data_IF_824272692933
#
_entry.id   IF_824272692933
#
_cell.length_a   1.000
_cell.length_b   1.000
_cell.length_c   1.000
_cell.angle_alpha   90.00
_cell.angle_beta   90.00
_cell.angle_gamma   90.00
#
_symmetry.space_group_name_H-M   'P 1'
#
loop_
_entity.id
_entity.type
_entity.pdbx_description
1 polymer ?
#
# COMPACT_ATOMS: atom_id res chain seq x y z
N UNK A 1 13.22 -69.09 24.31
CA UNK A 1 11.65 -68.85 23.74
C UNK A 1 10.96 -67.46 23.92
N UNK A 2 11.10 -66.28 23.05
CA UNK A 2 9.96 -65.07 23.78
C UNK A 2 9.10 -64.94 22.70
N UNK A 3 7.42 -65.16 23.11
CA UNK A 3 6.34 -65.39 22.32
C UNK A 3 6.08 -63.98 22.18
N UNK A 4 5.84 -63.40 20.68
CA UNK A 4 5.36 -62.19 20.24
C UNK A 4 4.05 -62.97 19.96
N UNK A 5 2.91 -61.97 21.18
CA UNK A 5 1.24 -62.07 20.37
C UNK A 5 0.54 -61.09 20.05
N UNK A 6 1.57 -60.83 19.05
CA UNK A 6 1.12 -59.47 17.79
C UNK A 6 0.82 -58.50 18.27
N UNK A 7 0.74 -57.08 17.10
CA UNK A 7 0.77 -55.88 17.34
C UNK A 7 -0.25 -55.79 16.15
N UNK A 8 -1.20 -54.71 16.49
CA UNK A 8 -2.31 -54.31 16.06
C UNK A 8 -1.49 -52.68 15.22
N UNK A 9 -1.91 -52.55 13.87
CA UNK A 9 -1.49 -51.21 13.83
C UNK A 9 -3.14 -50.25 13.70
N UNK A 10 -2.63 -49.04 14.45
CA UNK A 10 -3.78 -48.19 14.51
C UNK A 10 -3.61 -47.38 13.20
N UNK A 11 -4.79 -46.37 12.54
CA UNK A 11 -4.59 -45.61 11.46
C UNK A 11 -3.80 -44.66 12.22
N UNK A 12 -3.99 -43.34 11.24
CA UNK A 12 -3.51 -42.23 11.91
C UNK A 12 -4.79 -41.22 11.81
N UNK A 13 -6.07 -41.42 10.99
CA UNK A 13 -6.99 -40.66 10.86
C UNK A 13 -7.61 -41.24 11.54
N UNK A 14 -8.07 -41.42 13.49
CA UNK A 14 -9.09 -41.71 14.57
C UNK A 14 -9.88 -40.55 15.08
N UNK A 15 -10.71 -40.68 14.51
CA UNK A 15 -12.23 -39.80 14.55
C UNK A 15 -12.63 -40.19 16.04
N UNK A 16 -12.09 -39.67 16.78
CA UNK A 16 -12.33 -39.92 18.88
C UNK A 16 -13.11 -38.79 19.41
N UNK A 17 -14.07 -39.15 19.74
CA UNK A 17 -15.07 -38.12 20.18
C UNK A 17 -14.30 -37.46 21.51
N UNK A 18 -14.20 -36.25 22.04
CA UNK A 18 -13.04 -35.72 23.50
C UNK A 18 -13.99 -37.03 24.61
N UNK A 19 -13.10 -37.83 25.17
CA UNK A 19 -13.17 -38.19 26.58
C UNK A 19 -14.23 -37.49 27.16
N UNK A 20 -15.47 -37.80 27.62
CA UNK A 20 -16.33 -36.90 28.95
C UNK A 20 -15.88 -36.94 30.68
N UNK A 21 -14.93 -35.47 30.25
CA UNK A 21 -14.18 -35.38 31.66
C UNK A 21 -12.33 -34.77 31.59
N UNK A 22 -12.28 -34.68 30.80
CA UNK A 22 -10.97 -33.87 30.50
C UNK A 22 -11.33 -32.35 30.00
N UNK A 23 -12.09 -32.25 29.99
CA UNK A 23 -12.72 -30.30 30.02
C UNK A 23 -12.62 -29.83 31.51
N UNK A 24 -11.22 -29.20 31.46
CA UNK A 24 -11.32 -28.20 32.82
C UNK A 24 -11.94 -27.07 32.69
N UNK A 25 -13.50 -26.92 32.75
CA UNK A 25 -14.48 -26.34 33.47
C UNK A 25 -14.61 -26.84 34.77
N UNK A 26 -13.60 -26.39 35.73
CA UNK A 26 -13.76 -26.04 37.16
C UNK A 26 -14.46 -24.55 37.35
N UNK A 27 -15.65 -24.69 38.66
CA UNK A 27 -16.35 -23.10 38.23
C UNK A 27 -15.46 -22.49 39.36
N UNK A 28 -15.40 -21.34 39.25
CA UNK A 28 -14.41 -20.45 40.12
C UNK A 28 -14.51 -20.64 41.12
N UNK A 29 -15.18 -21.29 42.27
CA UNK A 29 -14.82 -21.22 43.73
C UNK A 29 -14.28 -22.82 44.48
N UNK A 30 -14.09 -23.40 43.59
CA UNK A 30 -13.34 -24.85 44.12
C UNK A 30 -11.99 -24.88 44.64
N UNK A 31 -11.18 -24.04 44.20
CA UNK A 31 -9.59 -24.23 44.65
C UNK A 31 -8.83 -23.07 44.71
N UNK A 32 -8.49 -22.66 45.96
CA UNK A 32 -7.35 -21.70 46.22
C UNK A 32 -6.22 -22.39 46.76
N UNK A 33 -5.31 -22.29 45.51
CA UNK A 33 -3.91 -22.33 46.03
C UNK A 33 -3.24 -21.29 46.51
N UNK A 34 -3.18 -21.13 47.87
CA UNK A 34 -2.06 -19.98 48.02
C UNK A 34 -0.37 -20.64 48.11
N UNK A 35 -0.83 -19.74 46.57
CA UNK A 35 0.92 -19.28 46.18
C UNK A 35 0.78 -18.08 45.51
N UNK A 36 1.52 -17.32 46.04
CA UNK A 36 1.46 -15.97 46.36
C UNK A 36 3.35 -15.87 44.94
N UNK A 37 2.81 -16.86 43.73
CA UNK A 37 3.67 -16.10 43.06
C UNK A 37 3.51 -15.07 42.28
N UNK A 38 3.68 -14.02 42.19
CA UNK A 38 3.32 -12.76 41.01
C UNK A 38 3.52 -12.81 39.53
N UNK A 39 2.98 -13.10 39.06
CA UNK A 39 2.86 -13.14 37.59
C UNK A 39 4.41 -12.69 37.10
N UNK A 40 5.32 -14.08 36.96
CA UNK A 40 6.59 -13.46 36.42
C UNK A 40 6.90 -12.11 35.36
N UNK A 41 7.11 -10.74 35.26
CA UNK A 41 7.88 -10.10 34.41
C UNK A 41 6.88 -11.20 32.98
N UNK A 42 6.63 -11.19 31.89
CA UNK A 42 6.43 -11.61 30.93
C UNK A 42 8.17 -11.89 30.49
N UNK A 43 9.04 -12.79 30.08
CA UNK A 43 10.01 -12.72 29.85
C UNK A 43 10.42 -12.05 28.22
N UNK A 44 11.37 -11.09 28.04
CA UNK A 44 11.71 -10.72 27.03
C UNK A 44 11.34 -11.62 26.02
N UNK A 45 10.62 -11.24 24.47
CA UNK A 45 11.21 -11.93 23.39
C UNK A 45 12.11 -13.05 23.36
N UNK A 46 12.76 -13.53 22.69
CA UNK A 46 14.36 -14.38 22.75
C UNK A 46 14.52 -13.79 21.51
N UNK A 47 14.06 -14.22 20.54
CA UNK A 47 14.60 -14.26 19.03
C UNK A 47 14.88 -12.83 18.10
N UNK A 48 15.66 -12.65 17.80
CA UNK A 48 15.75 -11.58 16.77
C UNK A 48 16.67 -11.50 15.84
N UNK A 49 15.85 -10.73 14.89
CA UNK A 49 16.72 -10.49 13.61
C UNK A 49 16.21 -9.37 12.60
N UNK A 50 16.96 -9.09 12.43
CA UNK A 50 17.24 -7.26 11.35
C UNK A 50 16.38 -8.04 10.02
N UNK A 51 15.90 -7.33 9.32
CA UNK A 51 15.33 -7.36 8.03
C UNK A 51 15.49 -5.51 7.25
N UNK A 52 15.34 -6.06 6.11
CA UNK A 52 15.17 -4.67 4.94
C UNK A 52 16.71 -3.76 5.38
N UNK A 53 17.42 -4.23 5.47
CA UNK A 53 18.72 -3.35 5.93
C UNK A 53 18.71 -2.61 6.96
N UNK A 54 18.31 -3.74 8.13
CA UNK A 54 18.20 -3.33 9.51
C UNK A 54 16.92 -1.89 9.86
N UNK A 55 16.50 -1.60 8.98
CA UNK A 55 15.41 -1.09 9.08
C UNK A 55 13.87 -1.26 9.68
N UNK A 56 13.63 -2.73 9.75
CA UNK A 56 12.95 -3.49 10.28
C UNK A 56 13.75 -4.90 11.35
N UNK A 57 12.84 -4.51 12.44
CA UNK A 57 12.83 -5.55 13.28
C UNK A 57 12.55 -7.02 13.53
N UNK A 58 12.67 -8.31 13.34
CA UNK A 58 11.43 -9.35 13.83
C UNK A 58 11.93 -10.02 15.26
N UNK A 59 11.02 -10.21 16.06
CA UNK A 59 11.48 -11.19 17.30
C UNK A 59 10.23 -12.16 17.43
N UNK A 60 10.55 -13.37 17.81
CA UNK A 60 9.94 -14.25 18.14
C UNK A 60 9.86 -15.34 19.20
N UNK A 61 9.23 -15.73 19.49
CA UNK A 61 8.93 -17.31 20.22
C UNK A 61 7.62 -18.18 20.41
N UNK A 62 8.16 -19.18 20.08
CA UNK A 62 6.97 -20.37 20.45
C UNK A 62 6.50 -20.28 22.04
N UNK A 63 4.87 -20.03 22.05
CA UNK A 63 4.13 -20.35 22.98
C UNK A 63 2.86 -21.37 23.16
N UNK A 64 3.45 -23.09 23.40
CA UNK A 64 2.66 -23.60 22.76
C UNK A 64 1.80 -24.20 21.47
N UNK A 65 0.65 -23.82 21.26
CA UNK A 65 0.47 -23.83 19.98
C UNK A 65 0.44 -22.57 19.09
N UNK A 66 0.97 -21.46 19.72
CA UNK A 66 1.50 -20.23 18.50
C UNK A 66 2.69 -19.68 18.86
N UNK A 67 2.76 -18.96 17.68
CA UNK A 67 4.32 -17.91 17.40
C UNK A 67 3.97 -16.87 18.01
N UNK A 68 4.71 -16.24 18.96
CA UNK A 68 4.28 -14.87 18.95
C UNK A 68 5.54 -13.74 18.48
N UNK A 69 5.10 -12.93 17.82
CA UNK A 69 6.02 -12.23 16.89
C UNK A 69 5.44 -10.56 17.62
N UNK A 70 7.08 -10.12 17.39
CA UNK A 70 7.10 -8.33 17.55
C UNK A 70 7.43 -8.33 16.61
N UNK A 71 6.91 -7.44 15.32
CA UNK A 71 7.39 -6.39 14.76
C UNK A 71 7.90 -4.72 14.98
N UNK A 72 8.96 -4.49 14.79
CA UNK A 72 9.50 -3.10 14.87
C UNK A 72 10.35 -2.43 13.90
N UNK A 73 9.97 -1.44 13.02
CA UNK A 73 10.20 -0.43 12.66
C UNK A 73 9.92 0.74 12.66
N UNK A 74 10.58 1.83 11.59
CA UNK A 74 10.11 3.44 11.51
C UNK A 74 9.22 3.68 11.06
N UNK A 75 7.98 3.96 11.20
CA UNK A 75 7.40 3.71 10.09
C UNK A 75 6.43 5.41 10.59
N UNK A 76 6.33 6.25 8.89
CA UNK A 76 5.24 6.98 9.59
C UNK A 76 3.93 6.68 9.57
N UNK A 77 2.70 7.24 9.55
CA UNK A 77 1.18 7.27 10.23
C UNK A 77 0.66 6.76 9.20
N UNK A 78 1.05 7.16 7.88
CA UNK A 78 0.34 6.38 6.54
C UNK A 78 1.57 4.84 6.30
N UNK A 79 1.79 4.24 7.06
CA UNK A 79 2.56 2.91 6.68
C UNK A 79 2.14 1.64 7.38
N UNK A 80 2.75 0.51 6.39
CA UNK A 80 2.72 -0.52 7.44
C UNK A 80 3.90 -1.13 7.35
N UNK A 81 4.04 -2.40 7.96
CA UNK A 81 5.67 -3.37 8.34
C UNK A 81 4.61 -4.69 7.79
N UNK A 82 4.99 -5.79 6.85
CA UNK A 82 4.57 -7.02 7.08
C UNK A 82 5.33 -8.14 7.71
N UNK A 83 5.19 -9.10 7.74
CA UNK A 83 5.97 -10.20 8.14
C UNK A 83 5.46 -11.77 8.19
N UNK A 84 5.85 -12.35 7.41
CA UNK A 84 5.42 -13.85 7.35
C UNK A 84 6.15 -15.08 6.50
N UNK A 85 5.43 -16.39 5.79
CA UNK A 85 5.22 -16.75 5.18
C UNK A 85 6.09 -16.64 3.67
N UNK A 86 6.88 -17.22 3.32
CA UNK A 86 7.28 -16.68 1.59
C UNK A 86 5.88 -17.59 1.14
N UNK A 87 5.61 -16.93 -0.09
CA UNK A 87 4.78 -18.07 -0.89
C UNK A 87 5.54 -19.11 -1.69
N UNK A 88 6.87 -18.81 -1.55
CA UNK A 88 7.92 -20.22 -1.69
C UNK A 88 9.47 -20.49 -1.01
N UNK A 89 9.46 -21.84 -1.07
CA UNK A 89 10.63 -22.16 -0.11
C UNK A 89 11.63 -21.60 -1.05
N UNK A 90 13.03 -21.09 -0.55
CA UNK A 90 14.28 -21.06 -1.24
C UNK A 90 14.18 -19.44 -2.05
N UNK A 91 13.58 -18.77 -1.68
CA UNK A 91 13.35 -17.45 -2.30
C UNK A 91 11.78 -16.16 -1.78
N UNK A 92 12.71 -15.27 -1.93
CA UNK A 92 11.22 -14.33 -1.60
C UNK A 92 10.17 -14.24 -2.59
N UNK A 93 9.13 -14.66 -2.23
CA UNK A 93 7.94 -14.59 -3.48
C UNK A 93 6.58 -14.08 -2.32
N UNK A 94 6.07 -13.65 -3.46
CA UNK A 94 4.85 -12.81 -2.52
C UNK A 94 3.54 -13.42 -3.22
N UNK A 95 3.45 -14.07 -4.13
CA UNK A 95 2.52 -15.38 -4.68
C UNK A 95 2.58 -16.25 -3.95
N UNK A 96 1.69 -16.57 -3.00
CA UNK A 96 0.97 -17.50 -2.26
C UNK A 96 0.96 -17.28 -1.13
N UNK A 97 1.98 -16.60 -0.75
CA UNK A 97 2.59 -16.22 1.04
C UNK A 97 1.43 -15.70 1.99
N UNK A 98 1.88 -16.04 2.99
CA UNK A 98 0.92 -15.85 4.22
C UNK A 98 1.65 -14.98 5.27
N UNK A 99 1.17 -13.59 5.18
CA UNK A 99 1.61 -12.59 5.75
C UNK A 99 0.85 -11.38 6.62
N UNK A 100 1.24 -11.35 8.04
CA UNK A 100 0.71 -10.22 9.21
C UNK A 100 0.96 -9.14 8.66
N UNK A 101 -0.46 -8.65 8.16
CA UNK A 101 0.25 -6.42 8.08
C UNK A 101 -0.12 -6.30 9.27
N UNK A 102 0.85 -5.03 9.64
CA UNK A 102 1.11 -5.04 11.05
C UNK A 102 0.97 -2.95 11.17
N UNK A 103 0.47 -2.44 11.53
CA UNK A 103 0.17 -0.90 11.52
C UNK A 103 -0.27 -0.22 12.62
N UNK A 104 -0.11 1.57 12.96
CA UNK A 104 -0.93 2.21 13.78
C UNK A 104 -1.57 2.77 13.17
N UNK A 105 -2.68 3.15 13.28
CA UNK A 105 -3.71 4.02 12.80
C UNK A 105 -4.23 5.45 13.67
N UNK A 106 -3.67 6.45 13.45
CA UNK A 106 -3.63 7.77 13.93
C UNK A 106 -4.88 8.06 14.15
N UNK A 107 -6.01 7.65 13.70
CA UNK A 107 -7.23 8.76 13.53
C UNK A 107 -7.83 7.88 14.97
N UNK A 108 -7.72 7.07 14.96
CA UNK A 108 -8.13 6.65 16.64
C UNK A 108 -7.15 5.98 17.67
N UNK A 109 -6.15 6.29 17.33
CA UNK A 109 -4.86 6.07 17.71
C UNK A 109 -4.51 3.87 18.60
N UNK A 110 -5.04 3.61 17.58
CA UNK A 110 -4.85 1.90 17.78
C UNK A 110 -3.68 1.27 16.82
N UNK A 111 -3.23 0.20 17.41
CA UNK A 111 -2.42 -0.97 16.50
C UNK A 111 -3.40 -1.94 15.78
N UNK A 112 -2.94 -2.35 15.16
CA UNK A 112 -3.66 -3.58 13.95
C UNK A 112 -2.26 -4.42 13.71
N UNK A 113 -2.71 -5.88 13.60
CA UNK A 113 -2.08 -7.04 12.95
C UNK A 113 -3.28 -7.89 12.22
N UNK A 114 -3.32 -7.90 10.99
CA UNK A 114 -4.49 -8.22 10.08
C UNK A 114 -3.67 -9.41 9.09
N UNK A 115 -4.56 -10.43 9.13
CA UNK A 115 -3.78 -11.94 8.03
C UNK A 115 -4.04 -11.54 6.72
N UNK A 116 -3.36 -11.64 5.73
CA UNK A 116 -3.33 -11.60 4.50
C UNK A 116 -2.83 -13.09 3.74
N UNK A 117 -3.39 -13.04 3.08
CA UNK A 117 -2.87 -13.82 1.88
C UNK A 117 -2.68 -13.32 0.21
N UNK A 118 -2.04 -13.68 0.15
CA UNK A 118 -1.35 -12.99 -1.03
C UNK A 118 -1.20 -14.12 -2.22
N UNK A 119 -2.32 -13.96 -3.18
CA UNK A 119 -2.67 -14.46 -4.38
C UNK A 119 -1.79 -13.56 -5.48
N UNK A 120 -1.65 -13.07 -5.52
CA UNK A 120 -1.40 -11.88 -6.73
C UNK A 120 -0.78 -10.55 -6.23
N UNK A 121 0.23 -10.27 -7.34
CA UNK A 121 1.38 -9.10 -7.08
C UNK A 121 0.16 -7.85 -7.80
N UNK A 122 -0.81 -7.53 -6.86
CA UNK A 122 -1.71 -6.63 -7.43
C UNK A 122 -2.13 -6.15 -6.05
N UNK A 123 -3.47 -5.00 -6.15
CA UNK A 123 -3.99 -4.48 -5.61
C UNK A 123 -5.16 -5.63 -5.07
N UNK A 124 -5.77 -5.79 -3.57
CA UNK A 124 -6.49 -6.39 -2.96
C UNK A 124 -8.53 -6.14 -4.12
N UNK A 125 -8.48 -6.49 -4.81
CA UNK A 125 -10.17 -6.22 -5.52
C UNK A 125 -11.07 -7.26 -5.01
N UNK A 126 -10.39 -7.51 -3.87
CA UNK A 126 -11.83 -8.76 -3.12
C UNK A 126 -11.80 -10.40 -3.31
N UNK A 127 -10.96 -10.93 -4.10
CA UNK A 127 -11.14 -11.68 -4.47
C UNK A 127 -9.49 -12.02 -4.59
N UNK A 128 -9.20 -11.42 -5.28
CA UNK A 128 -7.40 -11.64 -6.12
C UNK A 128 -6.65 -10.27 -5.53
N UNK A 129 -4.98 -10.58 -5.61
CA UNK A 129 -4.11 -9.58 -5.04
C UNK A 129 -3.37 -9.68 -3.81
N UNK A 130 -3.25 -8.77 -3.07
CA UNK A 130 -2.88 -8.91 -1.84
C UNK A 130 -3.80 -8.23 -0.72
N UNK A 131 -4.15 -9.56 -0.17
CA UNK A 131 -6.01 -9.53 0.37
C UNK A 131 -6.19 -9.72 1.81
N UNK A 132 -6.50 -8.95 2.60
CA UNK A 132 -6.66 -9.01 4.03
C UNK A 132 -7.53 -10.67 4.00
N UNK A 133 -7.65 -11.75 4.42
CA UNK A 133 -8.26 -13.28 4.41
C UNK A 133 -10.19 -13.04 4.62
N UNK A 134 -9.98 -11.79 5.76
CA UNK A 134 -11.54 -11.56 5.85
C UNK A 134 -11.99 -11.01 4.53
N UNK A 135 -11.48 -10.22 3.74
CA UNK A 135 -11.66 -9.74 2.49
C UNK A 135 -12.63 -11.09 1.02
N UNK A 136 -11.43 -12.20 1.13
CA UNK A 136 -11.73 -13.23 0.83
C UNK A 136 -12.11 -14.61 0.96
N UNK A 137 -13.10 -14.37 2.27
CA UNK A 137 -13.94 -15.11 2.90
C UNK A 137 -13.31 -16.14 4.13
N UNK A 138 -12.06 -15.79 4.22
CA UNK A 138 -11.05 -16.19 5.49
C UNK A 138 -11.32 -15.48 6.78
N UNK A 139 -10.45 -15.73 7.89
CA UNK A 139 -10.61 -15.06 9.05
C UNK A 139 -9.02 -14.44 9.46
N UNK A 140 -9.23 -13.69 10.21
CA UNK A 140 -8.45 -12.84 10.85
C UNK A 140 -7.54 -13.96 11.67
N UNK A 141 -7.47 -14.72 12.27
CA UNK A 141 -6.29 -15.94 12.86
C UNK A 141 -5.35 -15.08 13.98
N UNK A 142 -4.55 -13.66 13.78
CA UNK A 142 -3.71 -13.18 14.19
C UNK A 142 -4.62 -12.46 15.49
N UNK A 143 -3.80 -12.64 16.56
CA UNK A 143 -4.41 -12.09 17.76
C UNK A 143 -3.34 -10.92 18.14
N UNK A 144 -4.03 -9.89 18.56
CA UNK A 144 -3.19 -9.08 19.13
C UNK A 144 -2.82 -9.03 20.19
N UNK A 145 -1.07 -8.16 20.76
CA UNK A 145 -1.40 -8.63 22.02
C UNK A 145 -1.18 -7.09 22.49
N UNK A 146 -0.34 -6.27 22.16
CA UNK A 146 0.29 -4.81 22.10
C UNK A 146 0.50 -4.32 20.96
N UNK A 147 0.32 -2.96 20.96
CA UNK A 147 1.23 -2.04 20.24
C UNK A 147 1.48 -1.00 20.98
N UNK A 148 3.03 -0.04 20.36
CA UNK A 148 3.75 1.09 21.31
C UNK A 148 3.63 1.66 19.97
N UNK A 149 4.19 3.07 19.87
CA UNK A 149 4.90 4.14 19.21
C UNK A 149 5.38 5.03 20.39
N UNK A 150 6.81 4.94 19.96
CA UNK A 150 7.64 5.64 20.42
C UNK A 150 8.39 6.12 19.69
N UNK A 151 9.59 7.80 19.41
CA UNK A 151 10.41 8.39 18.77
C UNK A 151 10.42 7.77 17.46
N UNK A 152 9.05 7.67 16.53
CA UNK A 152 8.61 7.17 15.03
C UNK A 152 8.69 5.67 14.89
N UNK A 153 9.44 4.94 16.17
CA UNK A 153 9.15 3.65 16.08
C UNK A 153 7.78 2.79 16.20
N UNK A 154 7.28 2.19 15.47
CA UNK A 154 5.93 1.52 15.87
C UNK A 154 6.80 0.11 16.05
N UNK A 155 6.12 -0.25 17.21
CA UNK A 155 6.30 -1.44 17.68
C UNK A 155 5.10 -2.27 18.07
N UNK A 156 4.87 -3.38 17.16
CA UNK A 156 3.31 -4.40 16.99
C UNK A 156 3.99 -5.67 17.49
N UNK A 157 3.03 -5.86 18.40
CA UNK A 157 2.94 -7.72 18.96
C UNK A 157 1.71 -8.76 18.96
N UNK A 158 1.74 -9.45 17.99
CA UNK A 158 0.73 -10.53 17.65
C UNK A 158 1.28 -11.89 18.06
N UNK A 159 0.53 -13.01 18.29
CA UNK A 159 0.28 -14.07 18.13
C UNK A 159 -0.34 -14.73 17.18
N UNK A 160 0.62 -15.97 16.29
CA UNK A 160 0.07 -16.61 15.22
C UNK A 160 -0.20 -17.81 15.63
N UNK A 161 -1.67 -18.64 15.49
CA UNK A 161 -1.22 -20.33 15.43
C UNK A 161 0.01 -20.52 14.40
N UNK A 162 0.09 -21.92 14.67
CA UNK A 162 1.32 -22.75 14.17
C UNK A 162 0.13 -23.24 12.75
N UNK A 163 -1.09 -24.02 12.99
CA UNK A 163 -1.80 -24.52 12.02
C UNK A 163 -3.33 -23.69 12.32
N UNK A 164 -3.90 -22.98 11.52
CA UNK A 164 -5.36 -23.06 11.37
C UNK A 164 -6.52 -24.06 10.32
N UNK A 165 -7.67 -23.97 10.31
CA UNK A 165 -8.19 -25.03 9.72
C UNK A 165 -9.02 -24.25 8.37
N UNK A 166 -7.51 -23.28 7.80
CA UNK A 166 -7.93 -22.97 6.55
C UNK A 166 -7.00 -23.03 5.52
N UNK A 167 -6.39 -24.35 4.96
CA UNK A 167 -5.75 -24.64 4.38
C UNK A 167 -5.51 -23.82 2.93
N UNK A 168 -6.57 -22.92 2.76
CA UNK A 168 -6.10 -22.08 0.87
C UNK A 168 -5.81 -21.09 1.14
N UNK A 169 -5.73 -20.61 2.25
CA UNK A 169 -5.24 -19.14 2.82
C UNK A 169 -3.95 -19.19 3.85
N UNK A 170 -4.01 -19.93 4.65
CA UNK A 170 -3.04 -20.21 5.25
C UNK A 170 -2.10 -21.47 5.38
N UNK A 171 -1.06 -21.05 5.66
CA UNK A 171 0.21 -22.31 6.04
C UNK A 171 0.79 -22.44 6.85
N UNK A 172 0.71 -23.69 7.15
CA UNK A 172 1.18 -24.46 8.40
C UNK A 172 2.59 -23.65 8.77
N UNK A 173 2.89 -23.52 10.00
CA UNK A 173 4.65 -22.54 10.31
C UNK A 173 5.49 -24.46 10.93
N UNK A 174 5.97 -24.65 10.11
CA UNK A 174 7.19 -25.67 10.55
C UNK A 174 7.81 -25.56 11.51
N UNK A 175 8.05 -26.62 12.55
CA UNK A 175 8.90 -26.31 13.42
C UNK A 175 9.88 -27.19 13.71
N UNK A 176 10.07 -28.01 12.59
CA UNK A 176 11.34 -29.47 12.36
C UNK A 176 12.40 -28.70 11.25
N UNK A 177 12.12 -27.47 11.02
CA UNK A 177 12.82 -26.70 9.60
C UNK A 177 13.18 -25.54 9.58
N UNK A 178 14.14 -24.73 9.06
CA UNK A 178 13.80 -23.48 8.77
C UNK A 178 13.47 -23.60 7.30
N UNK A 179 12.51 -22.20 7.41
CA UNK A 179 11.50 -22.12 6.03
C UNK A 179 11.25 -20.62 5.87
N UNK A 180 11.57 -20.45 4.43
CA UNK A 180 11.72 -19.06 3.74
C UNK A 180 10.28 -18.16 4.17
N UNK A 181 11.12 -17.13 4.59
CA UNK A 181 10.22 -15.73 5.51
C UNK A 181 10.46 -14.32 3.86
N UNK A 182 9.15 -13.91 3.96
CA UNK A 182 9.13 -12.37 3.34
C UNK A 182 9.11 -11.19 4.52
N UNK A 183 9.35 -10.21 4.80
CA UNK A 183 8.87 -8.69 5.09
C UNK A 183 8.69 -7.71 4.02
N UNK A 184 7.83 -6.62 4.69
CA UNK A 184 7.91 -5.60 3.68
C UNK A 184 7.30 -4.47 4.36
N UNK A 185 7.75 -3.29 4.10
CA UNK A 185 7.21 -1.60 4.54
C UNK A 185 6.62 -1.24 3.42
N UNK A 186 5.44 -0.52 3.70
CA UNK A 186 4.90 -0.03 2.37
C UNK A 186 3.70 0.88 2.90
N UNK A 187 3.09 1.68 2.04
CA UNK A 187 1.94 2.87 2.23
C UNK A 187 0.70 1.96 2.55
N UNK A 188 0.12 2.29 3.34
CA UNK A 188 -1.43 2.04 3.68
C UNK A 188 -2.57 2.89 2.58
N UNK A 189 -4.00 1.97 2.18
CA UNK A 189 -4.64 2.83 0.80
C UNK A 189 -5.88 3.17 1.73
N UNK A 190 -6.52 4.25 1.88
CA UNK A 190 -7.60 4.32 2.10
C UNK A 190 -8.53 3.78 3.35
N UNK A 191 -8.79 2.54 2.52
CA UNK A 191 -9.25 1.50 3.83
C UNK A 191 -8.23 1.00 4.73
N UNK A 192 -7.09 1.43 4.92
CA UNK A 192 -5.98 1.20 5.84
C UNK A 192 -5.52 -0.43 5.63
N UNK A 193 -5.77 -0.45 4.26
CA UNK A 193 -4.57 -2.27 3.69
C UNK A 193 -3.89 -1.96 3.10
N UNK A 194 -2.79 -2.88 3.10
CA UNK A 194 -0.96 -2.64 2.69
C UNK A 194 -1.97 -2.15 1.00
N UNK A 195 -0.66 -1.05 0.67
CA UNK A 195 -0.25 -0.78 -0.87
C UNK A 195 0.72 -0.98 -0.81
N UNK A 196 1.08 -0.95 -2.52
CA UNK A 196 2.69 -1.43 -3.12
C UNK A 196 4.04 -0.65 -2.54
N UNK A 197 4.58 -1.76 -1.82
CA UNK A 197 5.83 -1.29 -1.18
C UNK A 197 6.98 -0.99 -2.60
N UNK A 198 8.03 -0.13 -2.25
CA UNK A 198 8.98 0.00 -3.27
C UNK A 198 10.10 -1.12 -3.12
N UNK A 199 11.03 -0.99 -4.19
CA UNK A 199 11.68 -2.08 -4.78
C UNK A 199 12.49 -2.34 -2.93
N UNK A 200 13.41 -1.23 -2.73
CA UNK A 200 14.32 -1.47 -1.70
C UNK A 200 13.55 -1.58 -0.31
N UNK A 201 11.96 -2.10 -0.18
CA UNK A 201 11.32 -1.68 1.34
C UNK A 201 10.82 -3.26 1.08
N UNK A 202 11.41 -3.94 0.57
CA UNK A 202 10.65 -5.56 0.54
C UNK A 202 11.94 -6.16 0.89
N UNK A 203 11.74 -7.58 1.12
CA UNK A 203 12.82 -8.77 0.99
C UNK A 203 12.97 -9.35 -0.36
N UNK A 204 14.39 -9.00 -0.73
CA UNK A 204 14.98 -9.66 -2.42
C UNK A 204 15.70 -10.90 -2.26
N UNK A 205 16.13 -10.95 -1.07
CA UNK A 205 17.04 -12.03 -0.63
C UNK A 205 15.86 -13.59 0.17
N UNK A 206 16.54 -14.21 -0.05
CA UNK A 206 15.90 -15.67 0.50
C UNK A 206 16.11 -15.83 2.14
N UNK A 207 15.23 -14.81 2.99
CA UNK A 207 15.40 -14.59 4.20
C UNK A 207 14.79 -15.94 5.04
N UNK A 208 15.56 -16.58 5.71
CA UNK A 208 14.97 -18.12 6.42
C UNK A 208 14.51 -17.95 8.14
N UNK A 209 13.39 -18.58 8.46
CA UNK A 209 13.95 -18.68 10.02
C UNK A 209 13.34 -19.66 10.59
N UNK A 210 13.86 -20.51 11.51
CA UNK A 210 13.68 -21.45 12.46
C UNK A 210 13.01 -21.09 13.46
N UNK A 211 11.11 -21.19 13.54
CA UNK A 211 10.36 -20.89 14.66
C UNK A 211 10.68 -21.01 16.00
N UNK A 212 11.06 -22.46 15.72
CA UNK A 212 11.26 -23.44 17.16
C UNK A 212 13.22 -23.07 17.47
N UNK A 213 13.74 -22.48 16.77
CA UNK A 213 15.18 -21.63 17.36
C UNK A 213 15.19 -20.77 18.83
N UNK A 214 15.96 -21.07 19.99
CA UNK A 214 15.99 -20.31 20.73
C UNK A 214 17.81 -19.58 20.95
N UNK A 215 17.61 -18.39 21.24
CA UNK A 215 18.79 -17.51 21.80
C UNK A 215 18.94 -17.09 20.30
N UNK A 216 18.29 -16.96 19.15
CA UNK A 216 18.70 -15.47 17.88
C UNK A 216 19.02 -14.66 18.37
N UNK A 217 19.85 -13.89 18.40
CA UNK A 217 19.90 -12.49 18.43
C UNK A 217 21.15 -11.49 17.66
N UNK A 218 20.11 -11.78 16.17
CA UNK A 218 20.84 -11.07 14.43
C UNK A 218 20.08 -10.32 14.88
N UNK A 219 19.59 -9.00 15.94
CA UNK A 219 19.09 -7.69 15.65
C UNK A 219 20.75 -7.03 16.60
N UNK A 220 21.37 -6.11 15.60
CA UNK A 220 22.56 -5.64 16.45
C UNK A 220 22.07 -4.04 16.09
N UNK A 221 21.43 -3.69 15.41
CA UNK A 221 20.92 -2.36 14.85
C UNK A 221 20.26 -1.58 15.58
N UNK A 222 20.77 -0.10 16.18
CA UNK A 222 19.59 -0.15 16.71
C UNK A 222 18.85 0.96 15.38
N UNK A 223 17.38 0.82 15.95
CA UNK A 223 16.07 1.15 14.51
C UNK A 223 15.83 3.15 14.91
N UNK A 224 16.52 3.73 15.95
CA UNK A 224 16.91 4.91 15.92
C UNK A 224 17.63 6.06 14.92
N UNK A 225 18.48 5.15 14.56
CA UNK A 225 20.22 5.86 13.93
C UNK A 225 19.68 5.09 12.58
N UNK A 226 18.81 4.89 12.06
CA UNK A 226 18.45 4.96 10.67
C UNK A 226 18.38 6.64 10.04
N UNK A 227 19.14 6.56 8.55
CA UNK A 227 19.04 8.24 8.16
C UNK A 227 18.22 8.30 7.58
N UNK A 228 17.45 9.38 7.88
CA UNK A 228 16.19 9.86 7.11
C UNK A 228 16.45 9.93 5.82
N UNK A 229 15.56 9.28 4.69
CA UNK A 229 15.45 9.38 3.48
C UNK A 229 15.69 10.46 2.89
N UNK A 230 16.52 11.16 2.14
CA UNK A 230 16.19 12.41 1.31
C UNK A 230 15.13 12.95 0.60
N UNK A 231 14.41 13.62 1.18
CA UNK A 231 13.50 13.90 0.49
C UNK A 231 13.60 14.46 -1.13
N UNK A 232 13.01 13.43 -2.01
CA UNK A 232 13.44 14.09 -3.52
C UNK A 232 11.89 15.42 -3.82
N UNK A 233 12.81 16.09 -4.30
CA UNK A 233 11.08 17.00 -5.02
C UNK A 233 10.31 16.25 -6.09
N UNK A 234 8.95 16.22 -5.76
CA UNK A 234 8.15 16.01 -7.06
C UNK A 234 8.78 16.20 -8.36
N UNK A 235 8.37 15.60 -9.63
CA UNK A 235 8.28 16.20 -11.23
C UNK A 235 6.70 17.23 -11.27
N UNK A 236 6.81 18.14 -11.70
CA UNK A 236 5.94 18.93 -12.24
C UNK A 236 4.90 18.23 -13.30
N UNK A 237 3.90 18.18 -12.90
CA UNK A 237 2.77 17.22 -13.63
C UNK A 237 2.56 18.29 -14.73
N UNK A 238 2.33 17.22 -15.94
CA UNK A 238 2.34 18.19 -17.26
C UNK A 238 0.80 18.35 -17.40
N UNK A 239 0.38 19.04 -18.32
CA UNK A 239 -0.63 20.19 -18.67
C UNK A 239 -0.85 19.98 -20.02
N UNK A 240 -2.40 19.44 -20.48
CA UNK A 240 -3.08 19.05 -21.68
C UNK A 240 -4.43 19.90 -22.54
N UNK A 241 -3.82 20.85 -23.31
CA UNK A 241 -5.08 22.00 -23.37
C UNK A 241 -5.43 21.77 -24.11
N UNK A 242 -4.96 21.51 -25.54
CA UNK A 242 -5.82 21.67 -26.60
C UNK A 242 -5.70 20.18 -27.77
N UNK A 243 -6.20 19.32 -27.06
CA UNK A 243 -5.84 17.81 -27.65
C UNK A 243 -7.27 17.44 -27.49
N UNK A 244 -7.81 16.66 -28.31
CA UNK A 244 -9.00 16.48 -28.89
C UNK A 244 -9.31 14.83 -28.47
N UNK A 245 -7.87 14.63 -29.21
CA UNK A 245 -7.93 12.46 -28.77
C UNK A 245 -6.67 12.44 -27.92
N UNK A 246 -6.66 11.73 -27.39
CA UNK A 246 -5.67 10.94 -25.64
C UNK A 246 -4.81 9.52 -26.03
N UNK A 247 -3.64 9.26 -26.06
CA UNK A 247 -3.34 8.47 -25.76
C UNK A 247 -3.09 7.58 -24.49
N UNK A 248 -3.84 6.49 -23.64
CA UNK A 248 -3.96 5.74 -22.44
C UNK A 248 -2.89 4.82 -22.31
N UNK A 249 -2.05 4.63 -21.99
CA UNK A 249 -0.67 3.70 -21.47
C UNK A 249 -0.95 3.53 -20.27
N UNK A 250 -0.56 2.46 -19.71
CA UNK A 250 0.54 2.11 -17.99
C UNK A 250 1.50 2.09 -18.58
N UNK A 251 2.79 2.69 -17.06
CA UNK A 251 3.97 2.44 -16.73
C UNK A 251 4.15 2.69 -15.14
N UNK A 252 5.27 2.83 -15.22
CA UNK A 252 5.85 2.77 -13.30
C UNK A 252 5.31 4.31 -12.88
N UNK A 253 5.59 4.26 -11.28
CA UNK A 253 4.97 5.79 -11.10
C UNK A 253 5.76 6.48 -10.94
N UNK A 254 6.83 6.21 -10.99
CA UNK A 254 8.19 7.74 -11.13
C UNK A 254 9.23 7.46 -9.39
N UNK A 255 8.39 6.49 -8.56
CA UNK A 255 8.95 6.52 -7.50
C UNK A 255 8.79 7.66 -6.97
N UNK A 256 9.69 8.01 -6.15
CA UNK A 256 9.75 8.90 -5.03
C UNK A 256 9.38 10.33 -5.24
N UNK A 257 9.47 10.58 -6.96
CA UNK A 257 9.04 11.70 -7.59
C UNK A 257 8.13 12.03 -8.33
N UNK A 258 7.11 10.66 -8.55
CA UNK A 258 6.06 10.78 -9.33
C UNK A 258 5.00 10.53 -8.97
N UNK A 259 3.87 9.45 -9.32
CA UNK A 259 2.60 9.33 -8.46
C UNK A 259 2.78 10.27 -7.68
N UNK A 260 2.82 9.24 -6.01
CA UNK A 260 2.47 8.99 -5.11
C UNK A 260 3.00 10.88 -4.47
N UNK A 261 3.85 11.11 -4.84
CA UNK A 261 4.73 12.86 -4.43
C UNK A 261 3.93 13.69 -5.01
N UNK A 262 3.34 13.67 -6.33
CA UNK A 262 2.57 14.63 -6.69
C UNK A 262 0.98 14.49 -6.46
N UNK A 263 0.38 13.50 -6.32
CA UNK A 263 -1.20 13.18 -5.93
C UNK A 263 -1.23 13.18 -4.59
N UNK A 264 -0.28 12.99 -3.50
CA UNK A 264 -0.66 12.69 -2.12
C UNK A 264 -1.02 11.25 -2.07
N UNK A 265 -1.49 10.76 -2.74
CA UNK A 265 -2.27 9.60 -2.94
C UNK A 265 -1.18 8.24 -2.77
N UNK A 266 -1.56 6.83 -2.23
CA UNK A 266 -0.57 5.40 -2.16
C UNK A 266 -0.49 5.45 -3.84
N UNK A 267 0.09 4.28 -4.93
CA UNK A 267 -0.24 3.93 -5.55
C UNK A 267 0.19 2.27 -5.55
N UNK A 268 -0.24 1.37 -6.40
CA UNK A 268 -0.23 -0.03 -6.78
C UNK A 268 1.33 -0.52 -7.66
N UNK A 269 2.12 0.51 -8.23
CA UNK A 269 3.12 0.31 -9.00
C UNK A 269 2.72 0.44 -10.41
N UNK A 270 1.45 0.79 -10.85
CA UNK A 270 1.57 1.24 -12.47
C UNK A 270 0.45 2.87 -11.87
N UNK A 271 0.94 3.75 -13.19
CA UNK A 271 -0.09 5.33 -13.15
C UNK A 271 -0.39 5.25 -14.46
N UNK A 272 -1.44 5.79 -15.39
CA UNK A 272 -1.40 6.32 -16.69
C UNK A 272 -0.66 7.28 -17.37
N UNK A 273 -0.09 6.95 -18.55
CA UNK A 273 0.84 7.86 -19.82
C UNK A 273 -0.33 8.17 -20.26
N UNK A 274 -0.70 9.52 -20.22
CA UNK A 274 -1.75 10.41 -21.19
C UNK A 274 -0.64 10.86 -22.15
N UNK A 275 -0.98 10.47 -23.91
CA UNK A 275 0.26 10.87 -24.96
C UNK A 275 1.44 11.13 -24.15
N UNK A 276 2.20 9.97 -23.38
CA UNK A 276 3.25 9.76 -23.24
C UNK A 276 3.80 10.47 -21.92
N UNK A 277 2.83 11.55 -20.83
CA UNK A 277 3.20 11.92 -20.26
C UNK A 277 2.91 10.86 -18.76
N UNK A 278 3.83 11.18 -17.66
CA UNK A 278 2.87 10.74 -16.49
C UNK A 278 1.72 11.56 -15.74
N UNK A 279 0.32 10.56 -15.48
CA UNK A 279 -0.37 11.51 -15.20
C UNK A 279 -1.39 12.85 -15.61
N UNK A 280 -0.41 13.13 -16.45
CA UNK A 280 -0.92 14.83 -16.72
C UNK A 280 -2.41 15.30 -16.07
N UNK A 281 -2.41 16.73 -15.91
CA UNK A 281 -3.57 17.81 -16.10
C UNK A 281 -4.33 17.59 -16.98
N UNK A 282 -5.38 16.82 -17.54
CA UNK A 282 -6.54 17.29 -18.88
C UNK A 282 -7.05 18.67 -18.73
N UNK A 283 -7.58 19.63 -19.49
CA UNK A 283 -8.00 20.22 -20.13
C UNK A 283 -8.70 20.49 -21.00
N UNK A 284 -10.22 19.69 -21.00
CA UNK A 284 -11.45 19.54 -21.88
C UNK A 284 -12.48 20.57 -21.50
N UNK A 285 -13.61 20.55 -22.50
CA UNK A 285 -14.51 21.82 -22.78
C UNK A 285 -16.19 21.24 -22.67
N UNK A 286 -16.48 22.10 -22.00
CA UNK A 286 -18.47 21.21 -22.29
C UNK A 286 -19.07 21.21 -23.76
N UNK A 287 -19.22 20.57 -24.01
CA UNK A 287 -19.44 20.33 -24.97
C UNK A 287 -19.42 19.80 -26.42
N UNK A 288 -17.85 19.55 -26.26
CA UNK A 288 -16.71 19.06 -27.26
C UNK A 288 -16.59 17.72 -26.99
N UNK A 289 -16.15 16.70 -28.09
CA UNK A 289 -16.04 15.30 -28.15
C UNK A 289 -14.97 15.11 -27.92
N UNK A 290 -14.11 14.25 -27.48
CA UNK A 290 -12.91 13.70 -27.21
C UNK A 290 -13.06 12.23 -27.39
N UNK A 291 -11.39 11.88 -27.69
CA UNK A 291 -11.66 10.01 -28.01
C UNK A 291 -10.50 10.00 -26.94
N UNK A 292 -10.26 8.89 -26.32
CA UNK A 292 -9.29 7.92 -25.44
C UNK A 292 -8.64 7.18 -26.30
N UNK A 293 -7.59 6.72 -26.85
CA UNK A 293 -7.63 5.61 -27.25
C UNK A 293 -6.35 4.87 -25.90
N UNK A 294 -7.16 4.03 -25.61
CA UNK A 294 -6.95 3.14 -24.23
C UNK A 294 -5.89 1.79 -24.50
N UNK A 295 -5.22 1.50 -23.88
CA UNK A 295 -4.21 0.29 -24.41
C UNK A 295 -3.98 -0.25 -22.86
N UNK A 296 -4.67 -0.37 -21.83
CA UNK A 296 -4.38 -0.29 -20.48
C UNK A 296 -4.46 -2.20 -20.06
N UNK A 297 -4.75 -3.10 -21.05
CA UNK A 297 -5.36 -4.35 -20.90
C UNK A 297 -6.82 -5.28 -20.69
N UNK A 298 -7.27 -5.76 -21.36
CA UNK A 298 -8.16 -5.94 -21.77
C UNK A 298 -8.71 -7.89 -21.32
N UNK A 299 -7.83 -8.28 -20.06
CA UNK A 299 -7.83 -9.85 -19.74
C UNK A 299 -7.96 -9.54 -18.37
N UNK A 300 -9.86 -9.65 -18.05
CA UNK A 300 -10.04 -9.26 -16.22
C UNK A 300 -8.98 -10.42 -15.19
N UNK A 301 -8.84 -11.69 -16.26
CA UNK A 301 -8.23 -12.74 -15.37
C UNK A 301 -6.66 -12.23 -14.63
N UNK A 302 -6.06 -11.23 -15.60
CA UNK A 302 -4.67 -10.91 -15.05
C UNK A 302 -4.84 -9.23 -14.46
N UNK A 303 -4.98 -9.84 -13.31
CA UNK A 303 -5.38 -8.37 -12.37
C UNK A 303 -4.25 -7.15 -12.15
N UNK A 304 -3.04 -7.31 -12.65
CA UNK A 304 -2.02 -6.86 -12.31
C UNK A 304 -1.81 -5.72 -13.75
N UNK A 305 -2.33 -6.45 -15.19
CA UNK A 305 -2.34 -5.98 -15.82
C UNK A 305 -3.89 -5.27 -16.80
N UNK A 306 -4.61 -5.71 -16.16
CA UNK A 306 -6.00 -5.11 -16.18
C UNK A 306 -6.69 -4.10 -15.55
N UNK A 307 -6.11 -2.99 -16.65
CA UNK A 307 -6.91 -1.52 -15.95
C UNK A 307 -7.95 -0.65 -17.23
N UNK A 308 -8.80 -1.04 -17.43
CA UNK A 308 -9.77 -0.10 -18.16
C UNK A 308 -10.11 1.05 -17.66
N UNK A 309 -10.40 1.55 -18.84
CA UNK A 309 -10.24 3.50 -18.43
C UNK A 309 -11.75 3.86 -18.72
N UNK A 310 -11.45 4.93 -17.62
CA UNK A 310 -13.22 5.49 -17.47
C UNK A 310 -13.38 6.81 -16.82
N UNK A 311 -13.89 8.00 -16.68
CA UNK A 311 -13.96 9.12 -16.41
C UNK A 311 -15.11 8.94 -14.96
N UNK A 312 -14.68 9.94 -13.95
CA UNK A 312 -15.55 9.74 -12.98
C UNK A 312 -15.49 10.86 -12.05
N UNK A 313 -15.84 11.31 -10.70
CA UNK A 313 -16.02 12.38 -10.10
C UNK A 313 -15.17 11.36 -8.42
N UNK A 314 -14.82 10.30 -8.64
CA UNK A 314 -14.08 9.62 -7.87
C UNK A 314 -12.63 10.33 -7.91
N UNK A 315 -11.52 11.03 -6.82
CA UNK A 315 -10.25 10.70 -7.01
C UNK A 315 -9.19 10.00 -6.56
N UNK A 316 -9.80 8.39 -6.17
CA UNK A 316 -9.52 7.07 -6.16
C UNK A 316 -10.06 6.23 -6.99
N UNK A 317 -10.83 6.38 -8.01
CA UNK A 317 -11.32 5.25 -8.85
C UNK A 317 -11.73 4.25 -8.55
N UNK A 318 -11.06 2.92 -9.04
CA UNK A 318 -11.18 1.74 -8.65
C UNK A 318 -12.75 1.05 -8.81
N UNK A 319 -13.70 1.72 -9.56
CA UNK A 319 -15.41 1.60 -9.50
C UNK A 319 -15.77 -0.46 -8.97
N UNK A 320 -15.17 -1.11 -9.68
CA UNK A 320 -15.01 -2.51 -9.89
C UNK A 320 -14.89 -3.21 -8.69
N UNK A 321 -14.14 -2.99 -7.95
CA UNK A 321 -13.75 -3.03 -6.11
C UNK A 321 -14.82 -2.60 -4.96
N UNK A 322 -15.73 -1.46 -5.84
CA UNK A 322 -16.78 -0.62 -4.47
C UNK A 322 -17.79 -1.50 -4.73
N UNK A 323 -18.31 -1.64 -3.67
CA UNK A 323 -19.60 -2.23 -3.02
C UNK A 323 -20.51 -2.10 -3.81
N UNK A 324 -22.01 -2.06 -4.35
CA UNK A 324 -22.84 -1.51 -4.95
C UNK A 324 -23.17 -0.36 -4.18
N UNK A 325 -23.80 -0.17 -2.80
CA UNK A 325 -24.04 0.62 -2.43
C UNK A 325 -22.79 2.08 -2.45
N UNK A 326 -21.60 1.72 -2.52
CA UNK A 326 -20.19 2.63 -2.71
C UNK A 326 -20.30 3.20 -4.66
N UNK A 327 -21.08 2.24 -5.35
CA UNK A 327 -20.81 2.15 -6.83
C UNK A 327 -21.75 3.20 -7.20
N UNK A 328 -22.98 3.33 -6.59
CA UNK A 328 -24.43 4.11 -6.64
C UNK A 328 -24.00 5.49 -6.18
N UNK A 329 -22.88 5.88 -5.35
CA UNK A 329 -22.79 6.82 -4.89
C UNK A 329 -21.33 7.85 -5.52
N UNK A 330 -20.95 7.14 -6.70
CA UNK A 330 -20.18 7.64 -7.41
C UNK A 330 -20.84 7.96 -9.07
N UNK A 331 -20.48 9.57 -9.81
CA UNK A 331 -20.92 8.73 -10.86
C UNK A 331 -19.82 9.54 -11.89
N UNK A 332 -20.23 8.15 -12.91
CA UNK A 332 -19.54 7.80 -13.79
C UNK A 332 -19.91 8.88 -15.58
N UNK A 333 -18.88 9.43 -15.84
CA UNK A 333 -19.08 10.50 -17.15
C UNK A 333 -18.93 9.82 -18.40
N UNK A 334 -18.12 8.66 -18.53
CA UNK A 334 -17.91 7.50 -19.25
C UNK A 334 -16.70 6.62 -19.01
N UNK A 335 -16.82 5.33 -19.58
CA UNK A 335 -16.01 4.44 -19.61
C UNK A 335 -16.76 2.92 -18.83
N UNK A 336 -18.10 3.03 -18.13
CA UNK A 336 -18.36 2.13 -17.53
C UNK A 336 -19.91 1.71 -18.20
N UNK A 337 -20.77 0.82 -18.83
CA UNK A 337 -21.76 0.12 -19.67
C UNK A 337 -22.52 -0.54 -18.34
N UNK A 338 -23.94 -0.58 -18.79
CA UNK A 338 -24.82 -1.30 -18.14
C UNK A 338 -24.87 -2.96 -18.72
N UNK A 339 -24.98 -4.08 -18.65
CA UNK A 339 -25.46 -5.21 -19.31
C UNK A 339 -27.20 -5.05 -19.15
N UNK A 340 -27.22 -5.92 -19.16
CA UNK A 340 -29.14 -6.60 -19.30
C UNK A 340 -29.28 -7.10 -17.73
N UNK A 341 -28.54 -7.48 -17.51
CA UNK A 341 -28.93 -7.80 -15.70
C UNK A 341 -28.76 -5.85 -14.89
N UNK A 342 -27.79 -5.42 -15.44
CA UNK A 342 -27.73 -4.23 -14.47
C UNK A 342 -26.58 -4.05 -13.86
N UNK A 343 -25.37 -5.13 -14.24
CA UNK A 343 -24.43 -5.12 -14.01
C UNK A 343 -23.60 -3.82 -14.95
N UNK A 344 -23.04 -3.13 -14.27
CA UNK A 344 -21.63 -2.62 -14.62
C UNK A 344 -20.58 -2.90 -14.99
N UNK A 345 -20.05 -2.79 -16.36
CA UNK A 345 -18.87 -3.29 -16.86
C UNK A 345 -18.24 -2.35 -17.42
N UNK A 346 -16.75 -2.28 -18.09
CA UNK A 346 -15.71 -1.32 -18.36
C UNK A 346 -16.13 -1.31 -19.48
N UNK A 347 -16.60 0.02 -20.12
CA UNK A 347 -16.03 -0.05 -21.75
C UNK A 347 -15.13 0.32 -22.82
N UNK A 348 -14.19 0.49 -21.85
CA UNK A 348 -12.65 0.66 -22.43
C UNK A 348 -11.86 0.00 -22.06
N UNK A 349 -11.52 -1.24 -22.76
CA UNK A 349 -10.84 -2.14 -22.04
C UNK A 349 -10.07 -2.78 -23.43
N UNK A 350 -8.66 -2.23 -24.02
CA UNK A 350 -8.07 -2.63 -25.35
C UNK A 350 -6.56 -3.25 -24.69
N UNK A 351 -6.22 -3.75 -25.50
CA UNK A 351 -4.42 -4.13 -25.48
C UNK A 351 -3.77 -3.66 -24.44
N UNK A 352 -2.90 -4.48 -23.34
CA UNK A 352 -2.12 -3.96 -23.00
C UNK A 352 -1.03 -3.70 -23.14
N UNK A 353 -0.28 -2.55 -23.21
CA UNK A 353 0.67 -1.52 -23.84
C UNK A 353 1.09 -0.81 -21.92
N UNK A 354 2.62 -0.95 -22.02
CA UNK A 354 3.18 -0.66 -20.88
C UNK A 354 4.59 -0.26 -20.95
N UNK A 355 5.38 1.55 -20.63
CA UNK A 355 6.40 1.92 -20.63
C UNK A 355 6.70 1.36 -19.53
N UNK A 356 8.17 0.19 -19.73
CA UNK A 356 8.89 -0.65 -18.57
C UNK A 356 10.09 -0.19 -18.81
N UNK A 357 11.22 0.03 -17.62
CA UNK A 357 12.43 0.48 -17.56
C UNK A 357 13.42 -0.55 -18.49
N UNK A 358 14.42 0.02 -19.17
CA UNK A 358 15.17 -0.46 -19.94
C UNK A 358 16.34 -1.48 -19.51
N UNK A 359 16.37 -1.33 -17.67
CA UNK A 359 17.19 -1.78 -17.26
C UNK A 359 16.56 -1.79 -15.97
N UNK A 360 16.90 -1.06 -15.07
CA UNK A 360 16.76 -0.53 -13.80
C UNK A 360 15.31 0.60 -13.78
N UNK A 361 14.51 0.76 -12.87
CA UNK A 361 13.90 1.95 -12.18
C UNK A 361 15.17 2.91 -12.14
N UNK A 362 15.01 4.12 -13.05
CA UNK A 362 15.81 5.52 -12.69
C UNK A 362 15.11 6.66 -12.03
N UNK A 363 14.59 6.82 -11.73
CA UNK A 363 13.66 7.36 -11.12
C UNK A 363 13.75 8.74 -10.52
N UNK A 364 14.85 8.31 -9.31
CA UNK A 364 15.30 8.90 -8.23
C UNK A 364 16.52 9.49 -9.01
N UNK A 365 17.60 8.99 -9.47
CA UNK A 365 18.51 9.33 -10.15
C UNK A 365 17.84 10.96 -11.36
N UNK A 366 16.35 10.36 -11.84
CA UNK A 366 16.27 11.17 -12.83
C UNK A 366 15.43 12.59 -12.47
N UNK A 367 15.89 13.79 -12.90
CA UNK A 367 15.97 15.09 -12.62
C UNK A 367 14.51 15.91 -12.93
N UNK A 368 15.00 15.31 -14.04
CA UNK A 368 12.87 15.59 -15.01
C UNK A 368 12.84 14.39 -15.45
N UNK A 369 11.31 14.83 -15.39
CA UNK A 369 10.46 13.98 -16.43
C UNK A 369 10.79 13.05 -17.56
N UNK A 370 11.26 14.45 -18.53
CA UNK A 370 12.07 13.97 -19.69
C UNK A 370 13.16 13.36 -19.82
N UNK A 371 14.08 13.47 -18.74
CA UNK A 371 14.98 12.79 -18.66
C UNK A 371 14.92 11.09 -17.89
N UNK A 372 13.51 11.20 -17.41
CA UNK A 372 13.25 9.43 -16.80
C UNK A 372 12.53 8.60 -18.23
N UNK A 373 11.67 9.50 -18.99
CA UNK A 373 11.41 8.91 -19.81
C UNK A 373 11.88 8.42 -20.53
N UNK A 374 13.28 8.83 -21.11
CA UNK A 374 14.09 8.45 -22.05
C UNK A 374 14.97 6.91 -21.85
N UNK A 375 15.12 6.80 -20.36
CA UNK A 375 15.18 5.12 -19.57
C UNK A 375 13.99 4.07 -19.77
N UNK A 376 12.69 4.49 -20.12
CA UNK A 376 11.59 3.24 -20.71
C UNK A 376 11.78 3.62 -21.88
N UNK A 377 11.34 2.02 -21.81
CA UNK A 377 10.62 1.25 -23.68
C UNK A 377 9.32 1.07 -23.16
N UNK A 378 8.79 1.25 -24.73
CA UNK A 378 7.18 0.37 -24.28
C UNK A 378 6.98 -0.79 -25.21
N UNK A 379 6.69 -1.51 -24.37
CA UNK A 379 6.24 -2.99 -24.60
C UNK A 379 4.50 -3.22 -24.88
N UNK A 380 4.55 -3.45 -25.93
CA UNK A 380 3.00 -4.15 -26.03
C UNK A 380 2.63 -5.15 -26.35
N UNK A 381 1.75 -5.62 -26.12
CA UNK A 381 0.80 -6.92 -26.56
C UNK A 381 0.12 -7.06 -27.85
N UNK A 382 -0.01 -7.73 -28.74
CA UNK A 382 -0.47 -8.08 -29.56
C UNK A 382 -2.74 -7.93 -29.75
N UNK A 383 -3.24 -7.09 -30.39
CA UNK A 383 -4.64 -6.88 -30.33
C UNK A 383 -4.66 -5.89 -30.18
N UNK A 384 -5.61 -5.32 -30.58
CA UNK A 384 -6.39 -3.74 -30.74
C UNK A 384 -6.38 -2.65 -29.69
N UNK A 385 -6.16 -1.84 -29.80
CA UNK A 385 -6.50 -0.52 -28.74
C UNK A 385 -8.55 -0.60 -28.48
N UNK A 386 -8.79 0.39 -27.11
CA UNK A 386 -10.10 0.51 -27.10
C UNK A 386 -10.19 2.10 -27.18
N UNK A 387 -11.24 2.47 -28.15
CA UNK A 387 -12.07 3.80 -28.01
C UNK A 387 -13.05 4.17 -27.42
N UNK A 388 -12.61 5.12 -26.34
CA UNK A 388 -13.38 5.77 -25.35
C UNK A 388 -14.00 6.88 -25.70
N UNK A 389 -14.86 7.18 -26.51
CA UNK A 389 -15.41 8.10 -27.29
C UNK A 389 -16.77 9.20 -25.71
N UNK A 390 -16.13 10.44 -25.35
CA UNK A 390 -16.87 11.06 -24.22
C UNK A 390 -17.11 12.25 -24.92
N UNK A 391 -18.15 12.91 -24.90
CA UNK A 391 -19.03 14.04 -25.50
C UNK A 391 -19.27 14.25 -23.62
N UNK A 392 -18.34 15.81 -23.52
CA UNK A 392 -18.54 16.43 -22.13
C UNK A 392 -20.02 17.17 -21.88
N UNK A 393 -20.35 16.56 -21.05
CA UNK A 393 -21.94 17.49 -20.68
C UNK A 393 -21.74 18.61 -20.12
N UNK A 394 -22.53 19.35 -20.47
CA UNK A 394 -23.08 20.98 -19.67
C UNK A 394 -23.13 21.10 -18.13
N UNK A 395 -23.40 19.96 -17.14
CA UNK A 395 -23.30 19.79 -16.00
C UNK A 395 -22.68 18.92 -15.71
N UNK A 396 -21.29 18.58 -16.72
CA UNK A 396 -20.00 18.08 -15.64
C UNK A 396 -19.31 19.03 -14.99
N UNK A 397 -18.95 18.23 -13.76
CA UNK A 397 -18.26 19.43 -12.64
C UNK A 397 -16.81 19.93 -13.27
N UNK A 398 -16.45 20.98 -12.68
CA UNK A 398 -15.33 21.91 -13.23
C UNK A 398 -13.85 20.74 -12.88
N UNK A 399 -14.08 19.78 -11.87
CA UNK A 399 -13.40 18.72 -12.21
C UNK A 399 -13.49 17.47 -12.08
N UNK A 400 -13.30 16.58 -12.57
CA UNK A 400 -13.07 15.26 -12.61
C UNK A 400 -12.37 14.24 -13.11
N UNK A 401 -12.29 13.28 -12.88
CA UNK A 401 -10.91 12.06 -12.51
C UNK A 401 -11.18 11.18 -13.80
N UNK A 402 -9.96 11.02 -14.51
CA UNK A 402 -9.88 9.42 -15.39
C UNK A 402 -9.12 8.70 -14.52
N UNK A 403 -9.52 7.31 -14.50
CA UNK A 403 -9.23 6.26 -14.01
C UNK A 403 -9.05 5.13 -14.17
N UNK A 404 -8.29 4.05 -13.66
CA UNK A 404 -8.61 2.52 -13.54
C UNK A 404 -10.04 2.02 -13.08
N UNK A 405 -10.92 0.97 -13.66
CA UNK A 405 -12.10 0.55 -13.22
C UNK A 405 -11.58 -0.11 -12.10
N UNK A 406 -10.51 -1.38 -12.85
CA UNK A 406 -10.28 -2.17 -11.42
C UNK A 406 -9.75 -2.06 -10.81
N UNK A 407 -8.52 -0.99 -10.42
CA UNK A 407 -7.52 -0.73 -9.86
C UNK A 407 -7.82 1.14 -9.13
N UNK A 408 -7.82 0.90 -7.83
CA UNK A 408 -7.48 2.64 -7.22
C UNK A 408 -5.96 3.51 -7.31
N UNK A 409 -6.26 4.50 -7.06
CA UNK A 409 -5.11 5.25 -7.80
C UNK A 409 -4.40 5.18 -8.84
N UNK A 410 -4.83 4.80 -10.17
CA UNK A 410 -4.58 4.58 -10.84
C UNK A 410 -4.87 5.85 -11.94
N UNK A 411 -5.28 7.24 -11.49
CA UNK A 411 -5.56 8.09 -12.47
C UNK A 411 -5.31 9.52 -11.89
N UNK A 412 -5.55 10.46 -12.70
CA UNK A 412 -5.81 12.23 -12.10
C UNK A 412 -6.05 12.92 -12.53
N UNK A 413 -6.54 14.05 -12.62
CA UNK A 413 -7.27 14.94 -12.79
C UNK A 413 -8.02 15.42 -14.42
N UNK A 414 -9.01 15.62 -14.67
CA UNK A 414 -9.35 15.92 -15.39
C UNK A 414 -9.95 17.74 -15.10
N UNK A 415 -9.71 18.56 -15.32
CA UNK A 415 -10.32 19.83 -15.05
C UNK A 415 -11.62 20.38 -16.60
N UNK A 416 -12.73 20.50 -16.32
CA UNK A 416 -13.88 20.87 -17.18
C UNK A 416 -14.02 22.40 -16.80
N UNK A 417 -13.61 22.89 -18.17
CA UNK A 417 -13.94 24.46 -18.53
C UNK A 417 -15.05 24.70 -19.87
N UNK A 418 -15.38 25.94 -19.54
CA UNK A 418 -16.30 26.18 -20.39
C UNK A 418 -15.73 26.29 -21.77
N UNK A 419 -16.41 26.70 -23.27
CA UNK A 419 -15.81 26.31 -24.47
C UNK A 419 -14.91 27.68 -24.75
N UNK A 420 -13.77 27.86 -25.18
CA UNK A 420 -12.52 28.81 -25.24
C UNK A 420 -11.88 29.28 -24.37
N UNK A 421 -12.11 28.81 -22.84
CA UNK A 421 -11.72 29.36 -21.44
C UNK A 421 -10.19 28.53 -21.32
N UNK A 422 -9.78 27.21 -21.73
CA UNK A 422 -9.00 26.64 -21.76
C UNK A 422 -7.70 27.03 -22.04
N UNK A 423 -7.51 28.26 -22.31
CA UNK A 423 -5.85 28.69 -22.81
C UNK A 423 -5.57 29.91 -22.16
N UNK A 424 -6.74 30.81 -21.39
CA UNK A 424 -6.70 31.60 -20.76
C UNK A 424 -6.18 31.56 -19.06
N UNK A 425 -6.71 30.60 -18.65
CA UNK A 425 -6.78 29.89 -17.46
C UNK A 425 -5.66 29.35 -16.89
N UNK A 426 -5.18 28.58 -17.86
CA UNK A 426 -3.16 27.88 -17.55
C UNK A 426 -1.92 28.92 -17.45
N UNK A 427 -2.20 29.83 -18.60
CA UNK A 427 -1.85 30.91 -18.73
C UNK A 427 -1.54 32.01 -17.26
N UNK A 428 -2.75 31.91 -17.18
CA UNK A 428 -3.00 32.88 -15.20
C UNK A 428 -2.23 31.78 -14.19
N UNK A 429 -2.67 30.83 -14.00
CA UNK A 429 -2.28 30.00 -13.08
C UNK A 429 -0.67 29.84 -13.20
N UNK A 430 0.18 29.28 -14.26
CA UNK A 430 1.44 29.61 -14.55
C UNK A 430 1.93 30.76 -14.11
N UNK A 431 1.64 31.63 -14.44
CA UNK A 431 1.90 33.29 -13.98
C UNK A 431 2.07 33.13 -12.72
N UNK A 432 0.96 33.38 -12.11
CA UNK A 432 1.01 33.16 -10.53
C UNK A 432 1.91 32.39 -9.53
N UNK A 433 2.27 31.10 -10.33
CA UNK A 433 3.09 30.18 -9.35
C UNK A 433 4.54 30.80 -10.32
N UNK A 434 4.84 31.47 -10.65
CA UNK A 434 5.75 31.93 -11.52
C UNK A 434 6.17 33.49 -10.55
N UNK A 435 5.01 34.24 -10.14
CA UNK A 435 5.14 35.45 -9.85
C UNK A 435 5.23 35.56 -8.16
N UNK A 436 4.73 34.53 -7.91
CA UNK A 436 5.59 34.01 -6.16
C UNK A 436 7.06 33.95 -5.39
N UNK A 437 7.63 33.95 -6.70
CA UNK A 437 9.57 33.90 -6.17
C UNK A 437 10.11 35.12 -6.39
N UNK A 438 9.65 36.25 -6.42
CA UNK A 438 9.76 37.44 -6.70
C UNK A 438 9.62 38.62 -6.40
N UNK A 439 8.87 38.89 -4.58
CA UNK A 439 8.71 39.88 -3.44
C UNK A 439 9.77 39.76 -2.76
N UNK A 440 11.05 39.97 -2.80
CA UNK A 440 11.93 40.20 -1.66
C UNK A 440 11.20 41.68 -0.81
N UNK A 441 11.40 40.85 0.19
CA UNK A 441 11.60 41.86 1.67
C UNK A 441 12.44 43.23 0.93
N UNK A 442 12.00 44.44 0.72
CA UNK A 442 12.71 45.51 1.33
C UNK A 442 12.21 46.50 1.65
N UNK A 443 12.56 46.09 3.13
CA UNK A 443 12.01 47.23 4.14
C UNK A 443 13.54 48.21 4.23
N UNK A 444 13.48 49.22 3.66
CA UNK A 444 14.45 51.27 3.94
C UNK A 444 14.64 51.02 5.02
N UNK A 445 15.81 51.05 5.88
CA UNK A 445 16.44 51.77 7.04
C UNK A 445 16.71 53.27 6.93
N UNK A 446 16.05 54.01 6.66
CA UNK A 446 16.36 55.54 6.79
C UNK A 446 16.69 55.77 8.29
N UNK A 447 17.86 56.16 8.31
CA UNK A 447 18.74 57.29 9.30
C UNK A 447 17.68 58.08 9.21
N UNK A 448 17.18 58.67 10.36
CA UNK A 448 16.52 60.03 11.16
C UNK A 448 17.53 60.06 12.88
N UNK A 449 18.05 61.19 12.64
CA UNK A 449 18.61 61.83 14.09
C UNK A 449 18.26 62.37 14.44
N UNK A 450 18.48 62.41 16.30
CA UNK A 450 18.32 63.11 17.57
C UNK A 450 17.35 64.20 17.57
N UNK A 451 16.37 64.23 18.97
CA UNK A 451 16.37 65.00 19.42
C UNK A 451 16.30 65.14 20.67
N UNK A 452 16.87 65.85 21.75
CA UNK A 452 16.55 65.32 23.53
C UNK A 452 14.84 65.79 23.86
N UNK A 453 15.13 64.76 25.26
CA UNK A 453 14.43 65.29 26.48
C UNK A 453 15.39 64.74 27.81
N UNK A 454 15.62 65.28 28.38
CA UNK A 454 16.12 65.76 29.68
C UNK A 454 15.38 65.74 30.97
N UNK A 455 15.05 64.53 31.92
CA UNK A 455 14.70 65.05 33.33
C UNK A 455 15.44 63.75 34.07
N UNK A 456 16.92 63.60 34.67
CA UNK A 456 16.97 63.72 36.12
C UNK A 456 16.78 62.67 37.19
N UNK A 457 17.87 62.38 37.47
CA UNK A 457 18.07 62.25 39.12
C UNK A 457 17.43 60.84 39.94
N UNK A 458 19.18 60.02 40.28
CA UNK A 458 18.95 59.74 41.86
C UNK A 458 18.11 58.33 42.40
N UNK A 459 18.64 57.55 43.24
CA UNK A 459 19.68 57.46 44.04
C UNK A 459 20.00 55.48 43.75
N UNK A 460 21.42 55.13 43.93
CA UNK A 460 22.11 55.11 45.10
C UNK A 460 21.87 53.64 45.93
N UNK A 461 22.46 52.47 45.72
CA UNK A 461 23.57 52.43 46.05
C UNK A 461 24.18 50.79 45.51
#
# INVERSE_FOLDING_TARGET
YRHNFGHVKIPQDLDVPPALGQTKITPPWWYKPTSSTTEAPEDPVTNCRDFLNERMQVSWRLKGEYVQIKLSAVLREDQYMAFGLSGEEGRANMVGGDVVVAYYNADNKTFHADDYFMSATSQCDGHNGVCPDVRIGGKNDVILISGERKNGVTSVTYKRPLQTNEMINDRTIPLDRETSVIAAIGPLNSRREANAHAIPDKSEEDMKIDFNAVDDHSCVSSLTDVPEDPSLKPWTPAVITQATMFTARIGPTGGKRGYSAITGYPSWGHAWYINDLLIPELYVERGQKYTFVVEGGDDPTKSSRYHPFYITDSPEGGYGQRTESEQRRQRVFAGVNVDSEGYPFPSAAGRYCEWVPKTIDRSSESVTFEDYMKTLKLDCQSGEPAYLNWTVAQETPDLVYYQSYSQSNVGWQIHVVNPGDSLKNVREKQKKNSGHSLRGCSHRSALYSTIFVVVYFMLAR
#
